data_IF_681058972568
#
_entry.id   IF_681058972568
#
_cell.length_a   1.000
_cell.length_b   1.000
_cell.length_c   1.000
_cell.angle_alpha   90.00
_cell.angle_beta   90.00
_cell.angle_gamma   90.00
#
_symmetry.space_group_name_H-M   'P 1'
#
loop_
_entity.id
_entity.type
_entity.pdbx_description
1 polymer ?
#
# COMPACT_ATOMS: atom_id res chain seq x y z
N UNK A 1 46.94 13.25 -24.44
CA UNK A 1 45.97 12.78 -24.51
C UNK A 1 45.12 11.73 -25.65
N UNK A 2 44.81 10.59 -24.95
CA UNK A 2 43.60 9.77 -25.61
C UNK A 2 42.74 9.93 -24.39
N UNK A 3 41.45 10.21 -24.67
CA UNK A 3 40.01 10.51 -24.25
C UNK A 3 39.99 8.88 -23.58
N UNK A 4 40.30 8.37 -22.20
CA UNK A 4 39.21 6.80 -21.48
C UNK A 4 37.81 7.46 -22.00
N UNK A 5 37.70 6.71 -22.70
CA UNK A 5 36.12 6.82 -23.57
C UNK A 5 35.58 5.26 -21.66
N UNK A 6 35.18 6.02 -20.95
CA UNK A 6 34.38 5.84 -19.89
C UNK A 6 33.17 5.08 -20.60
N UNK A 7 33.27 4.13 -20.57
CA UNK A 7 32.10 3.36 -20.87
C UNK A 7 30.60 3.83 -20.25
N UNK A 8 29.39 3.90 -20.76
CA UNK A 8 28.35 4.56 -20.06
C UNK A 8 28.13 3.50 -18.85
N UNK A 9 28.39 3.68 -17.73
CA UNK A 9 27.96 2.69 -16.37
C UNK A 9 26.54 2.26 -17.00
N UNK A 10 26.28 1.11 -17.23
CA UNK A 10 24.57 0.81 -17.39
C UNK A 10 24.39 0.49 -15.61
N UNK A 11 24.17 1.90 -15.44
CA UNK A 11 23.14 2.57 -14.61
C UNK A 11 21.96 1.97 -14.97
N UNK A 12 21.49 0.76 -14.32
CA UNK A 12 20.22 0.28 -14.62
C UNK A 12 18.94 1.04 -13.65
N UNK A 13 19.19 2.45 -13.72
CA UNK A 13 18.03 3.42 -13.09
C UNK A 13 17.00 2.53 -13.26
N UNK A 14 16.43 2.48 -11.65
CA UNK A 14 14.89 1.75 -11.91
C UNK A 14 14.11 2.68 -13.24
N UNK A 15 13.06 1.93 -13.84
CA UNK A 15 12.44 2.94 -14.18
C UNK A 15 11.37 3.50 -13.45
N UNK A 16 11.18 5.31 -14.15
CA UNK A 16 10.09 5.80 -12.97
C UNK A 16 8.48 5.12 -12.04
N UNK A 17 8.33 4.52 -13.48
CA UNK A 17 6.87 3.45 -13.12
C UNK A 17 7.42 2.50 -11.81
N UNK A 18 8.41 2.42 -11.95
CA UNK A 18 8.65 1.23 -10.88
C UNK A 18 8.75 1.86 -9.41
N UNK A 19 9.29 2.99 -9.56
CA UNK A 19 9.68 3.67 -7.73
C UNK A 19 8.07 4.22 -7.64
N UNK A 20 7.04 4.87 -8.68
CA UNK A 20 6.03 4.80 -8.27
C UNK A 20 4.97 3.80 -7.62
N UNK A 21 4.98 2.77 -8.35
CA UNK A 21 4.36 1.53 -8.31
C UNK A 21 4.82 0.89 -6.85
N UNK A 22 6.04 1.00 -6.45
CA UNK A 22 6.38 0.85 -5.22
C UNK A 22 5.86 1.78 -4.17
N UNK A 23 5.46 2.91 -4.37
CA UNK A 23 5.37 4.10 -3.40
C UNK A 23 3.71 3.57 -3.52
N UNK A 24 3.08 3.32 -4.48
CA UNK A 24 1.46 3.35 -4.27
C UNK A 24 1.21 1.64 -3.40
N UNK A 25 2.22 0.88 -3.69
CA UNK A 25 2.09 -0.33 -2.85
C UNK A 25 2.29 -0.45 -1.42
N UNK A 26 2.82 0.62 -0.73
CA UNK A 26 3.45 0.97 0.27
C UNK A 26 2.41 2.38 0.93
N UNK A 27 1.41 3.26 0.34
CA UNK A 27 1.27 3.62 0.44
C UNK A 27 -0.26 4.29 0.17
N UNK A 28 -0.95 3.52 -0.88
CA UNK A 28 -1.91 3.21 -1.24
C UNK A 28 -3.33 3.15 -0.35
N UNK A 29 -3.07 2.47 0.67
CA UNK A 29 -3.70 1.81 1.73
C UNK A 29 -3.66 3.16 2.38
N UNK A 30 -2.73 3.49 3.24
CA UNK A 30 -3.08 4.58 4.35
C UNK A 30 -3.47 6.01 3.56
N UNK A 31 -3.64 6.24 2.36
CA UNK A 31 -4.22 7.04 1.38
C UNK A 31 -5.65 6.99 1.47
N UNK A 32 -6.06 6.04 0.89
CA UNK A 32 -7.62 5.42 0.86
C UNK A 32 -8.19 5.77 2.11
N UNK A 33 -7.50 5.25 3.56
CA UNK A 33 -8.33 5.61 4.52
C UNK A 33 -8.53 7.46 4.69
N UNK A 34 -7.66 7.68 4.76
CA UNK A 34 -7.51 9.32 4.81
C UNK A 34 -8.74 10.11 4.25
N UNK A 35 -9.01 9.31 2.34
CA UNK A 35 -9.88 9.81 1.61
C UNK A 35 -11.48 9.43 2.41
N UNK A 36 -11.29 8.02 3.04
CA UNK A 36 -12.72 7.93 3.73
C UNK A 36 -13.04 8.11 4.31
N UNK A 37 -12.36 8.69 5.52
CA UNK A 37 -12.42 9.34 6.82
C UNK A 37 -12.76 10.87 6.50
N UNK A 38 -11.95 11.28 5.19
CA UNK A 38 -12.58 12.51 4.70
C UNK A 38 -13.75 12.69 4.30
N UNK A 39 -14.51 11.37 3.29
CA UNK A 39 -15.87 11.30 2.64
C UNK A 39 -16.50 11.03 3.42
N UNK A 40 -16.32 10.64 4.53
CA UNK A 40 -17.67 10.23 5.69
C UNK A 40 -18.63 11.24 6.14
N UNK A 41 -18.21 12.53 6.33
CA UNK A 41 -19.34 13.39 6.68
C UNK A 41 -19.98 13.96 5.59
N UNK A 42 -19.74 14.05 4.49
CA UNK A 42 -20.91 13.48 3.21
C UNK A 42 -21.87 12.58 2.73
N UNK A 43 -21.74 11.76 3.73
CA UNK A 43 -22.66 10.15 3.77
C UNK A 43 -22.34 9.66 2.33
N UNK A 44 -21.34 9.75 1.78
CA UNK A 44 -20.91 8.91 0.79
C UNK A 44 -20.98 7.50 1.23
N UNK A 45 -21.52 6.72 1.35
CA UNK A 45 -21.78 5.08 1.38
C UNK A 45 -21.01 4.67 0.43
N UNK A 46 -19.81 4.82 -0.35
CA UNK A 46 -19.40 4.57 -0.57
C UNK A 46 -18.98 3.00 -0.55
N UNK A 47 -19.28 1.53 -1.25
CA UNK A 47 -18.71 0.31 -0.72
C UNK A 47 -17.12 0.37 -0.10
N UNK A 48 -17.31 0.66 1.02
CA UNK A 48 -15.91 0.99 1.71
C UNK A 48 -14.84 0.18 1.42
N UNK A 49 -14.97 -1.32 1.44
CA UNK A 49 -14.48 -2.53 1.16
C UNK A 49 -14.15 -2.54 0.04
N UNK A 50 -14.86 -1.93 -1.39
CA UNK A 50 -14.62 -2.33 -2.81
C UNK A 50 -13.52 -0.73 -3.01
N UNK A 51 -13.99 -0.01 -2.41
CA UNK A 51 -12.78 1.31 -2.76
C UNK A 51 -11.76 1.07 -1.72
N UNK A 52 -11.20 0.53 -0.66
CA UNK A 52 -9.94 -0.12 -0.12
C UNK A 52 -9.19 -1.53 -1.01
N UNK A 53 -10.13 -2.08 -1.98
CA UNK A 53 -9.62 -2.77 -2.12
C UNK A 53 -8.89 -2.27 -3.69
N UNK A 54 -9.90 -1.32 -4.45
CA UNK A 54 -8.99 -0.73 -5.70
C UNK A 54 -8.05 -0.08 -5.45
N UNK A 55 -8.25 0.56 -4.39
CA UNK A 55 -7.40 2.46 -3.84
C UNK A 55 -6.13 1.68 -3.42
N UNK A 56 -6.23 0.54 -2.63
CA UNK A 56 -4.88 0.05 -2.43
C UNK A 56 -4.58 -1.30 -2.45
N UNK A 57 -4.90 -2.23 -3.54
CA UNK A 57 -5.04 -3.43 -3.95
C UNK A 57 -4.56 -2.87 -5.11
N UNK A 58 -4.77 -2.24 -5.62
CA UNK A 58 -4.64 -1.60 -7.44
C UNK A 58 -3.21 -1.95 -7.41
N UNK A 59 -2.20 -1.99 -6.79
CA UNK A 59 -0.68 -1.98 -7.41
C UNK A 59 -0.29 -3.47 -7.17
N UNK A 60 -1.04 -4.24 -6.57
CA UNK A 60 -0.42 -5.81 -6.24
C UNK A 60 -1.04 -6.14 -8.36
N UNK A 61 -2.10 -5.83 -8.43
CA UNK A 61 -2.16 -6.29 -10.45
C UNK A 61 -1.10 -5.97 -10.78
N UNK A 62 -0.50 -4.52 -10.77
CA UNK A 62 0.53 -4.11 -11.67
C UNK A 62 1.89 -4.83 -11.28
N UNK A 63 2.31 -5.08 -10.09
CA UNK A 63 2.94 -5.67 -9.55
C UNK A 63 3.35 -7.33 -10.03
N UNK A 64 2.04 -8.04 -9.96
CA UNK A 64 2.02 -9.15 -10.37
C UNK A 64 2.14 -9.17 -11.72
N UNK A 65 1.45 -8.46 -12.82
CA UNK A 65 1.95 -8.40 -13.99
C UNK A 65 3.59 -8.05 -14.46
N UNK A 66 4.24 -7.19 -13.53
CA UNK A 66 5.98 -7.21 -13.76
C UNK A 66 6.02 -8.37 -13.36
N UNK A 67 5.97 -8.93 -11.82
CA UNK A 67 6.82 -10.10 -11.61
C UNK A 67 6.33 -11.08 -12.56
N UNK A 68 5.49 -11.79 -13.46
CA UNK A 68 5.70 -12.27 -14.81
C UNK A 68 6.54 -12.31 -15.36
N UNK A 69 6.89 -10.62 -15.84
CA UNK A 69 7.81 -10.68 -16.82
C UNK A 69 9.89 -10.62 -16.33
N UNK A 70 9.91 -9.90 -15.38
CA UNK A 70 10.37 -9.95 -14.49
C UNK A 70 10.33 -10.52 -12.77
N UNK A 71 10.46 -11.51 -13.13
CA UNK A 71 10.65 -13.17 -11.78
C UNK A 71 11.23 -12.36 -10.68
N UNK A 72 12.89 -11.83 -10.85
CA UNK A 72 13.91 -11.59 -10.20
C UNK A 72 13.99 -10.46 -10.01
N UNK A 73 12.96 -9.45 -10.16
CA UNK A 73 12.88 -7.67 -9.80
C UNK A 73 12.54 -7.87 -8.60
N UNK A 74 13.94 -7.46 -7.45
CA UNK A 74 13.91 -7.90 -5.68
C UNK A 74 13.11 -6.54 -5.18
N UNK A 75 12.88 -5.38 -6.26
CA UNK A 75 12.35 -3.91 -5.24
C UNK A 75 10.50 -4.46 -6.04
N UNK A 76 10.20 -4.84 -6.92
CA UNK A 76 8.65 -5.56 -7.21
C UNK A 76 8.45 -6.66 -5.96
N UNK A 77 8.93 -7.47 -5.99
CA UNK A 77 8.64 -8.10 -4.73
C UNK A 77 8.67 -8.09 -3.40
N UNK A 78 9.34 -7.10 -3.12
CA UNK A 78 9.51 -6.47 -2.04
C UNK A 78 7.95 -5.58 -1.68
N UNK A 79 7.91 -4.70 -2.51
CA UNK A 79 6.76 -3.95 -3.09
C UNK A 79 5.60 -4.89 -2.57
N UNK A 80 5.65 -5.96 -3.43
CA UNK A 80 4.28 -6.97 -3.86
C UNK A 80 3.75 -7.44 -1.57
N UNK A 81 4.97 -8.10 -0.88
CA UNK A 81 5.24 -8.48 0.06
C UNK A 81 4.12 -7.14 0.86
N UNK A 82 4.76 -5.74 0.56
CA UNK A 82 3.84 -4.65 1.63
C UNK A 82 2.98 -4.81 1.47
N UNK A 83 2.53 -4.56 0.14
CA UNK A 83 1.07 -4.82 -0.67
C UNK A 83 -0.01 -5.74 -0.08
N UNK A 84 0.72 -6.93 -0.31
CA UNK A 84 -0.10 -7.88 0.58
C UNK A 84 -0.54 -7.97 2.41
N UNK A 85 0.53 -6.87 3.02
CA UNK A 85 0.89 -6.96 4.08
C UNK A 85 -0.45 -5.97 4.63
N UNK A 86 -0.07 -4.58 3.84
CA UNK A 86 -1.57 -3.38 3.77
C UNK A 86 -2.83 -4.48 3.48
N UNK A 87 -3.11 -4.90 2.48
CA UNK A 87 -3.98 -5.85 2.23
C UNK A 87 -4.76 -6.80 3.61
N UNK A 88 -3.68 -7.78 3.94
CA UNK A 88 -3.94 -8.61 5.03
C UNK A 88 -4.55 -7.80 6.44
N UNK A 89 -3.78 -6.74 6.63
CA UNK A 89 -4.47 -5.37 7.66
C UNK A 89 -5.59 -5.00 7.11
N UNK A 90 -6.03 -4.51 6.47
CA UNK A 90 -7.54 -4.24 5.99
C UNK A 90 -8.81 -5.24 5.97
N UNK A 91 -8.17 -6.14 5.66
CA UNK A 91 -9.20 -7.83 5.99
C UNK A 91 -9.42 -8.08 7.50
N UNK A 92 -8.16 -7.88 7.75
CA UNK A 92 -8.43 -7.91 9.83
C UNK A 92 -9.37 -7.01 9.89
N UNK A 93 -8.88 -5.88 9.84
CA UNK A 93 -10.11 -4.91 10.33
C UNK A 93 -11.30 -4.58 9.91
N UNK A 94 -11.57 -5.40 9.35
CA UNK A 94 -12.84 -5.39 8.43
C UNK A 94 -13.84 -6.67 9.16
N UNK A 95 -12.77 -7.32 9.31
CA UNK A 95 -13.44 -8.92 9.95
C UNK A 95 -13.51 -8.38 11.37
N UNK A 96 -12.31 -7.87 12.39
CA UNK A 96 -13.00 -7.13 14.00
C UNK A 96 -14.16 -6.86 13.91
N UNK A 97 -14.03 -5.91 12.93
CA UNK A 97 -15.64 -4.57 12.81
C UNK A 97 -16.76 -5.37 13.13
N UNK A 98 -17.09 -6.98 12.06
CA UNK A 98 -18.13 -7.02 11.68
C UNK A 98 -19.24 -8.28 13.04
N UNK A 99 -18.42 -8.40 13.97
CA UNK A 99 -18.68 -8.62 15.48
C UNK A 99 -18.95 -7.67 15.98
N UNK A 100 -18.36 -6.48 16.09
CA UNK A 100 -18.71 -5.28 16.85
C UNK A 100 -20.32 -4.50 16.05
N UNK A 101 -20.35 -4.69 14.92
CA UNK A 101 -21.70 -4.47 14.11
C UNK A 101 -22.92 -5.08 14.48
N UNK A 102 -22.73 -6.88 14.63
CA UNK A 102 -23.65 -7.53 15.15
C UNK A 102 -23.99 -7.65 16.50
N UNK A 103 -23.04 -7.65 17.55
CA UNK A 103 -23.67 -7.56 18.61
C UNK A 103 -23.72 -6.14 19.43
N UNK A 104 -22.85 -5.05 19.21
CA UNK A 104 -23.64 -4.10 19.27
C UNK A 104 -24.78 -2.95 18.79
N UNK A 105 -25.47 -2.52 19.88
CA UNK A 105 -26.64 -1.03 19.88
C UNK A 105 -26.40 -0.26 18.32
N UNK A 106 -26.91 0.14 17.51
CA UNK A 106 -26.54 0.73 16.26
C UNK A 106 -25.65 1.96 16.56
N UNK A 107 -26.82 2.98 18.00
CA UNK A 107 -26.10 4.32 18.19
C UNK A 107 -24.34 3.77 18.61
N UNK A 108 -23.91 3.18 18.76
CA UNK A 108 -22.26 2.70 19.05
C UNK A 108 -21.51 2.34 17.76
N UNK A 109 -22.48 1.79 16.82
CA UNK A 109 -21.66 1.40 15.59
C UNK A 109 -20.47 2.52 15.06
N UNK A 110 -20.45 3.74 14.97
CA UNK A 110 -20.14 4.76 14.15
C UNK A 110 -18.89 4.85 15.30
N UNK A 111 -18.95 4.75 16.76
CA UNK A 111 -17.75 4.63 17.58
C UNK A 111 -16.98 3.54 17.55
N UNK A 112 -17.46 2.55 17.65
CA UNK A 112 -16.94 1.28 17.53
C UNK A 112 -15.86 0.74 15.90
N UNK A 113 -16.97 0.92 15.14
CA UNK A 113 -15.95 1.45 13.65
C UNK A 113 -14.98 2.68 13.37
N UNK A 114 -15.62 3.45 14.65
CA UNK A 114 -14.10 4.82 14.56
C UNK A 114 -12.62 4.17 15.17
N UNK A 115 -12.91 3.43 16.14
CA UNK A 115 -12.01 2.70 17.11
C UNK A 115 -11.14 2.05 15.98
N UNK A 116 -12.01 0.56 15.37
CA UNK A 116 -11.27 0.17 14.84
C UNK A 116 -10.34 0.59 13.34
N UNK A 117 -10.72 1.44 12.53
CA UNK A 117 -10.78 2.40 11.28
C UNK A 117 -9.67 3.01 11.82
N UNK A 118 -9.45 3.76 13.07
CA UNK A 118 -7.90 4.45 13.60
C UNK A 118 -7.03 3.37 13.97
N UNK A 119 -7.21 2.34 14.64
CA UNK A 119 -6.27 1.38 15.06
C UNK A 119 -5.45 0.85 13.34
N UNK A 120 -6.70 0.32 12.83
CA UNK A 120 -5.93 -0.04 11.59
C UNK A 120 -5.28 1.08 10.30
N UNK A 121 -5.66 2.36 10.34
CA UNK A 121 -4.86 3.26 9.92
C UNK A 121 -3.78 3.17 11.13
N UNK A 122 -3.08 3.44 12.32
CA UNK A 122 -1.88 3.20 12.70
C UNK A 122 -1.48 2.22 12.22
N UNK A 123 -1.80 0.76 12.11
CA UNK A 123 -0.99 -0.46 11.50
C UNK A 123 -0.67 0.55 10.08
N UNK A 124 -1.93 0.41 9.39
CA UNK A 124 -1.14 1.07 7.72
C UNK A 124 -0.12 1.53 7.64
N UNK A 125 -0.03 3.12 8.63
CA UNK A 125 1.11 3.89 8.26
C UNK A 125 2.41 3.14 9.20
N UNK A 126 2.24 2.18 10.38
CA UNK A 126 3.84 1.59 10.21
C UNK A 126 4.29 0.53 9.16
N UNK A 127 3.20 -0.28 8.47
CA UNK A 127 3.77 -1.18 7.62
C UNK A 127 4.50 -0.30 6.38
N UNK A 128 3.66 1.23 6.21
CA UNK A 128 4.12 1.97 5.51
C UNK A 128 5.39 2.73 5.64
N UNK A 129 5.70 2.78 6.82
CA UNK A 129 6.48 3.74 6.92
C UNK A 129 8.04 1.99 6.99
N UNK A 130 8.13 1.04 7.10
CA UNK A 130 8.74 -0.09 7.27
C UNK A 130 9.30 -0.11 5.67
N UNK A 131 7.74 -0.43 5.15
CA UNK A 131 7.95 -0.65 3.38
C UNK A 131 8.76 0.38 2.86
N UNK A 132 8.55 1.27 2.97
CA UNK A 132 9.40 2.78 2.51
C UNK A 132 10.49 2.46 2.36
N UNK A 133 11.10 2.44 3.80
CA UNK A 133 12.84 2.31 4.21
C UNK A 133 13.11 0.95 3.77
N UNK A 134 12.25 -0.17 3.36
CA UNK A 134 13.08 -1.32 2.75
C UNK A 134 13.25 -1.10 1.64
N UNK A 135 11.58 -0.56 0.88
CA UNK A 135 12.27 -0.18 -0.64
C UNK A 135 13.42 0.91 -1.25
N UNK A 136 13.70 1.79 -0.01
CA UNK A 136 14.55 2.68 -0.67
C UNK A 136 16.18 2.08 -0.52
N UNK A 137 16.11 1.12 0.76
CA UNK A 137 17.63 0.68 0.87
C UNK A 137 17.56 -0.70 -0.05
N UNK A 138 16.49 -1.15 -0.83
CA UNK A 138 16.85 -1.95 -2.09
C UNK A 138 17.10 -1.36 -3.14
N UNK A 139 16.83 0.10 -3.22
CA UNK A 139 16.82 1.35 -4.60
C UNK A 139 18.24 1.91 -4.85
N UNK A 140 18.65 1.98 -3.24
CA UNK A 140 20.00 2.74 -2.68
C UNK A 140 21.71 1.49 -3.25
N UNK A 141 20.62 0.61 -3.55
CA UNK A 141 21.96 -0.57 -4.00
C UNK A 141 22.14 -0.55 -5.46
N UNK A 142 20.92 -0.18 -6.22
CA UNK A 142 21.43 0.00 -7.59
C UNK A 142 21.03 1.53 -7.89
N UNK A 143 21.43 2.48 -6.88
CA UNK A 143 21.89 3.60 -7.43
C UNK A 143 23.36 3.80 -7.58
#
# INVERSE_FOLDING_TARGET
MPQDSAAPSNQRTQPQSLKWLGRYAVWGMPFSYLVLVGLSPLGLKVPTVIFKVFAGGGAMFGLQSLLKKEPDNEYALAARKTSRIQMAVMLMAELITLPFLLVLPREHWASAAGIVVFAAFGVHIFVGILGSNRLQAIAERFA
#
